data_IF_208114759155
#
_entry.id   IF_208114759155
#
_cell.length_a   1.000
_cell.length_b   1.000
_cell.length_c   1.000
_cell.angle_alpha   90.00
_cell.angle_beta   90.00
_cell.angle_gamma   90.00
#
_symmetry.space_group_name_H-M   'P 1'
#
loop_
_entity.id
_entity.type
_entity.pdbx_description
1 polymer ?
#
# COMPACT_ATOMS: atom_id res chain seq x y z
N UNK A 1 -14.27 11.10 -1.77
CA UNK A 1 -12.72 10.48 -2.06
C UNK A 1 -11.47 11.05 -1.26
N UNK A 2 -10.95 10.46 -0.57
CA UNK A 2 -9.92 11.06 0.18
C UNK A 2 -8.64 10.99 -0.16
N UNK A 3 -7.96 12.67 -0.35
CA UNK A 3 -7.09 12.88 -0.84
C UNK A 3 -5.87 12.12 -0.67
N UNK A 4 -4.84 12.10 -1.89
CA UNK A 4 -3.84 11.34 -1.64
C UNK A 4 -2.58 12.16 -1.01
N UNK A 5 -2.09 11.40 -0.29
CA UNK A 5 -0.45 12.08 0.46
C UNK A 5 0.47 13.05 -0.48
N UNK A 6 0.70 12.86 -2.12
CA UNK A 6 0.81 13.37 -2.21
C UNK A 6 0.65 13.41 -3.64
N UNK A 7 0.52 14.63 -4.89
CA UNK A 7 -0.10 14.76 -6.25
C UNK A 7 0.57 13.84 -7.40
N UNK A 8 1.78 13.06 -6.81
CA UNK A 8 2.31 12.29 -7.95
C UNK A 8 2.92 10.93 -7.01
N UNK A 9 1.75 10.13 -6.52
CA UNK A 9 1.61 8.70 -5.93
C UNK A 9 2.70 7.76 -6.55
N UNK A 10 3.99 7.68 -6.76
CA UNK A 10 4.69 7.21 -7.20
C UNK A 10 5.51 5.98 -6.02
N UNK A 11 5.54 4.73 -6.17
CA UNK A 11 5.67 3.48 -5.01
C UNK A 11 6.60 2.40 -5.71
N UNK A 12 8.10 2.10 -5.84
CA UNK A 12 8.76 1.36 -5.77
C UNK A 12 9.44 0.10 -4.73
N UNK A 13 8.20 -1.39 -4.57
CA UNK A 13 8.30 -1.41 -2.97
C UNK A 13 10.05 -2.31 -3.24
N UNK A 14 10.55 -2.46 -2.19
CA UNK A 14 11.58 -3.34 -2.12
C UNK A 14 11.37 -4.56 -1.24
N UNK A 15 11.54 -5.88 -1.73
CA UNK A 15 11.50 -6.95 -1.85
C UNK A 15 9.97 -7.30 -1.77
N UNK A 16 9.12 -7.42 -2.21
CA UNK A 16 7.91 -7.76 -2.50
C UNK A 16 7.63 -9.45 -2.38
N UNK A 17 7.02 -10.01 -1.12
CA UNK A 17 6.50 -10.90 -0.95
C UNK A 17 5.01 -11.05 -1.80
N UNK A 18 4.89 -12.02 -2.75
CA UNK A 18 3.73 -11.88 -3.32
C UNK A 18 2.90 -13.32 -3.43
N UNK A 19 1.97 -13.52 -2.47
CA UNK A 19 1.18 -14.86 -2.49
C UNK A 19 0.33 -15.18 -3.85
N UNK A 20 0.08 -16.04 -4.67
CA UNK A 20 -0.68 -16.06 -6.10
C UNK A 20 -1.53 -17.28 -6.15
N UNK A 21 -2.86 -16.99 -5.62
CA UNK A 21 -4.15 -18.06 -5.48
C UNK A 21 -4.29 -18.30 -7.40
N UNK A 22 -4.02 -19.15 -7.88
CA UNK A 22 -4.58 -19.87 -9.25
C UNK A 22 -5.85 -20.46 -8.86
N UNK A 23 -7.30 -20.33 -9.34
CA UNK A 23 -8.03 -21.09 -9.88
C UNK A 23 -8.94 -21.45 -11.04
N UNK A 24 -9.83 -22.21 -10.98
CA UNK A 24 -10.28 -22.49 -12.64
C UNK A 24 -9.15 -23.30 -13.65
N UNK A 25 -8.69 -24.20 -13.25
CA UNK A 25 -7.38 -24.37 -14.20
C UNK A 25 -6.49 -23.42 -14.63
N UNK A 26 -6.08 -22.31 -13.69
CA UNK A 26 -5.37 -21.31 -14.37
C UNK A 26 -5.72 -20.56 -15.06
N UNK A 27 -7.15 -20.12 -15.30
CA UNK A 27 -8.04 -19.01 -15.98
C UNK A 27 -8.65 -17.91 -14.69
N UNK A 28 -8.35 -18.02 -13.57
CA UNK A 28 -8.81 -17.35 -12.53
C UNK A 28 -7.34 -16.92 -11.77
N UNK A 29 -6.99 -16.06 -11.15
CA UNK A 29 -5.36 -15.64 -10.56
C UNK A 29 -5.85 -14.38 -9.69
N UNK A 30 -5.69 -14.67 -8.40
CA UNK A 30 -5.79 -13.49 -7.21
C UNK A 30 -4.19 -13.48 -7.08
N UNK A 31 -3.70 -12.49 -6.95
CA UNK A 31 -2.33 -11.71 -5.83
C UNK A 31 -2.81 -10.82 -4.81
N UNK A 32 -2.08 -11.17 -4.07
CA UNK A 32 -2.10 -10.67 -2.64
C UNK A 32 -0.40 -10.38 -1.67
N UNK A 33 0.08 -9.13 -1.83
CA UNK A 33 0.89 -8.68 -1.31
C UNK A 33 0.96 -9.38 0.41
N UNK A 34 2.06 -9.94 0.45
CA UNK A 34 1.93 -11.09 1.93
C UNK A 34 2.52 -10.59 3.03
N UNK A 35 3.92 -9.48 2.16
CA UNK A 35 5.03 -9.06 3.31
C UNK A 35 5.48 -8.14 2.12
N UNK A 36 6.45 -7.31 2.47
CA UNK A 36 7.27 -6.12 1.26
C UNK A 36 8.55 -5.22 2.68
N UNK A 37 9.60 -5.13 2.47
CA UNK A 37 10.41 -4.32 3.17
C UNK A 37 10.30 -2.86 3.66
N UNK A 38 9.66 -2.45 2.46
CA UNK A 38 9.16 -1.04 2.76
C UNK A 38 8.00 -0.99 3.48
N UNK A 39 7.20 -2.10 3.89
CA UNK A 39 6.18 -1.87 4.83
C UNK A 39 6.67 -1.88 6.52
N UNK A 40 7.09 -0.19 6.50
CA UNK A 40 7.82 0.23 7.58
C UNK A 40 6.41 0.76 8.70
N UNK A 41 6.09 0.57 10.00
CA UNK A 41 5.62 1.08 10.80
C UNK A 41 5.77 2.64 11.40
N UNK A 42 5.29 3.92 10.59
CA UNK A 42 5.41 4.85 10.31
C UNK A 42 4.65 6.00 11.28
N UNK A 43 4.49 6.05 12.74
CA UNK A 43 3.20 6.28 13.38
C UNK A 43 3.24 8.17 12.71
N UNK A 44 2.06 8.85 12.65
CA UNK A 44 1.82 9.87 12.56
C UNK A 44 2.47 10.51 10.90
N UNK A 45 3.01 9.67 9.91
CA UNK A 45 3.18 10.21 8.91
C UNK A 45 2.17 10.77 8.29
N UNK A 46 0.89 10.91 8.32
CA UNK A 46 0.30 11.52 8.16
C UNK A 46 -0.29 13.19 8.60
N UNK A 47 0.30 13.24 9.96
CA UNK A 47 0.36 15.08 10.75
C UNK A 47 1.20 15.48 10.05
N UNK A 48 2.44 14.65 9.94
CA UNK A 48 3.60 15.17 9.17
C UNK A 48 3.53 16.05 7.67
N UNK A 49 3.01 15.03 7.03
CA UNK A 49 2.97 15.70 5.57
C UNK A 49 1.58 16.27 5.44
N UNK A 50 0.64 16.65 6.46
CA UNK A 50 -0.58 17.37 6.06
C UNK A 50 -0.53 17.63 7.60
N UNK A 51 0.13 18.84 7.63
CA UNK A 51 -0.27 19.82 9.38
C UNK A 51 -1.10 20.51 9.74
N UNK A 52 -2.10 19.86 10.22
CA UNK A 52 -3.34 20.82 10.67
C UNK A 52 -4.52 20.32 9.93
N UNK A 53 -4.56 19.51 9.29
CA UNK A 53 -5.20 18.38 8.56
C UNK A 53 -5.59 16.89 9.80
N UNK A 54 -7.16 16.86 9.84
CA UNK A 54 -7.66 15.69 10.38
C UNK A 54 -6.81 14.56 10.10
N UNK A 55 -6.73 13.56 10.65
CA UNK A 55 -6.41 12.48 10.52
C UNK A 55 -7.50 11.45 9.73
N UNK A 56 -7.15 11.02 8.71
CA UNK A 56 -8.56 10.44 8.26
C UNK A 56 -9.11 9.17 9.70
N UNK A 57 -10.51 8.69 9.48
CA UNK A 57 -10.76 8.00 10.55
C UNK A 57 -11.62 6.88 9.75
#
# INVERSE_FOLDING_TARGET
QQPHLNEDPNFEPLHPTINVNLYDYGQGMEWDVVGCESFVADPGRWSRLRPGELVPT
#
